data_IF_990197765856
#
_entry.id   IF_990197765856
#
_cell.length_a   1.000
_cell.length_b   1.000
_cell.length_c   1.000
_cell.angle_alpha   90.00
_cell.angle_beta   90.00
_cell.angle_gamma   90.00
#
_symmetry.space_group_name_H-M   'P 1'
#
loop_
_entity.id
_entity.type
_entity.pdbx_description
1 polymer ?
#
# COMPACT_ATOMS: atom_id res chain seq x y z
N UNK A 1 -11.09 -14.13 -28.13
CA UNK A 1 -9.56 -12.77 -28.08
C UNK A 1 -9.41 -12.25 -26.59
N UNK A 2 -8.65 -12.92 -25.76
CA UNK A 2 -8.06 -11.93 -24.35
C UNK A 2 -7.61 -10.93 -25.13
N UNK A 3 -7.92 -9.68 -25.14
CA UNK A 3 -7.92 -8.17 -24.87
C UNK A 3 -6.92 -8.27 -24.26
N UNK A 4 -5.51 -8.17 -24.70
CA UNK A 4 -4.12 -7.96 -24.07
C UNK A 4 -4.23 -6.45 -24.10
N UNK A 5 -4.36 -5.68 -22.41
CA UNK A 5 -4.06 -4.85 -21.82
C UNK A 5 -2.85 -4.24 -22.19
N UNK A 6 -2.23 -3.37 -23.01
CA UNK A 6 -0.99 -2.41 -22.72
C UNK A 6 -0.58 -2.41 -21.15
N UNK A 7 1.03 -1.94 -21.20
CA UNK A 7 1.29 -1.73 -20.07
C UNK A 7 0.60 -0.73 -18.70
N UNK A 8 0.36 0.46 -20.18
CA UNK A 8 -0.40 1.69 -19.66
C UNK A 8 -1.97 1.45 -19.52
N UNK A 9 -2.61 0.37 -19.50
CA UNK A 9 -4.04 0.21 -19.65
C UNK A 9 -4.03 -0.76 -18.23
N UNK A 10 -2.97 -1.72 -18.15
CA UNK A 10 -2.87 -2.62 -16.83
C UNK A 10 -2.79 -1.77 -15.61
N UNK A 11 -1.71 -0.79 -15.68
CA UNK A 11 -0.97 -0.20 -14.67
C UNK A 11 -2.34 1.29 -13.92
N UNK A 12 -3.16 1.84 -15.22
CA UNK A 12 -4.29 2.63 -14.58
C UNK A 12 -5.28 1.48 -14.20
N UNK A 13 -5.21 0.34 -14.71
CA UNK A 13 -6.91 -0.55 -14.21
C UNK A 13 -6.02 -0.64 -12.53
N UNK A 14 -4.91 -1.24 -12.43
CA UNK A 14 -4.42 -1.53 -10.74
C UNK A 14 -4.14 -0.39 -10.17
N UNK A 15 -3.86 0.75 -10.65
CA UNK A 15 -4.34 2.29 -9.99
C UNK A 15 -5.85 2.38 -9.46
N UNK A 16 -6.74 2.36 -10.18
CA UNK A 16 -8.46 2.47 -10.20
C UNK A 16 -8.81 1.53 -9.32
N UNK A 17 -8.62 0.34 -9.20
CA UNK A 17 -8.55 -0.90 -8.67
C UNK A 17 -8.33 -0.62 -7.26
N UNK A 18 -6.99 -0.44 -6.96
CA UNK A 18 -6.27 -0.05 -5.73
C UNK A 18 -7.41 0.16 -4.52
N UNK A 19 -8.23 1.05 -4.57
CA UNK A 19 -9.30 1.77 -3.84
C UNK A 19 -9.86 0.32 -3.02
N UNK A 20 -10.36 -0.60 -3.98
CA UNK A 20 -11.18 -1.94 -3.06
C UNK A 20 -10.24 -2.65 -2.01
N UNK A 21 -9.26 -2.68 -2.65
CA UNK A 21 -7.80 -3.68 -2.26
C UNK A 21 -7.46 -2.60 -0.84
N UNK A 22 -7.60 -1.28 -0.99
CA UNK A 22 -7.71 -0.35 0.28
C UNK A 22 -7.79 -0.54 1.17
N UNK A 23 -10.06 -0.60 1.13
CA UNK A 23 -10.43 -1.09 2.13
C UNK A 23 -10.31 -2.25 2.59
N UNK A 24 -9.87 -3.52 2.16
CA UNK A 24 -10.35 -4.59 2.40
C UNK A 24 -8.52 -4.64 3.47
N UNK A 25 -7.63 -4.06 2.92
CA UNK A 25 -6.60 -3.87 3.98
C UNK A 25 -6.33 -3.19 4.72
N UNK A 26 -7.66 -2.22 5.25
CA UNK A 26 -7.93 -0.99 6.22
C UNK A 26 -8.94 -2.09 7.10
N UNK A 27 -9.68 -3.39 6.72
CA UNK A 27 -10.64 -3.98 7.57
C UNK A 27 -9.39 -5.14 8.11
N UNK A 28 -8.87 -5.49 7.49
CA UNK A 28 -7.71 -6.31 7.81
C UNK A 28 -7.09 -5.94 9.12
N UNK A 29 -6.46 -4.77 9.46
CA UNK A 29 -5.82 -4.00 10.39
C UNK A 29 -6.82 -3.58 11.26
N UNK A 30 -8.04 -3.20 11.26
CA UNK A 30 -8.84 -2.73 12.23
C UNK A 30 -8.72 -4.30 12.66
N UNK A 31 -9.25 -5.01 12.03
CA UNK A 31 -9.48 -6.66 12.78
C UNK A 31 -8.71 -7.35 13.27
N UNK A 32 -7.32 -7.18 13.40
CA UNK A 32 -6.19 -7.43 13.53
C UNK A 32 -6.41 -6.23 14.81
N UNK A 33 -6.41 -5.26 15.12
CA UNK A 33 -6.17 -4.23 16.10
C UNK A 33 -7.30 -4.70 17.45
N UNK A 34 -8.37 -5.18 16.76
CA UNK A 34 -9.33 -5.19 17.84
C UNK A 34 -9.12 -6.72 18.45
N UNK A 35 -8.45 -7.62 17.95
CA UNK A 35 -7.84 -8.85 19.02
C UNK A 35 -7.23 -8.64 19.91
N UNK A 36 -6.38 -7.46 19.84
CA UNK A 36 -5.46 -7.09 20.74
C UNK A 36 -6.20 -6.20 21.92
N UNK A 37 -7.21 -5.42 21.40
CA UNK A 37 -8.14 -4.79 22.30
C UNK A 37 -8.83 -5.99 23.43
N UNK A 38 -9.30 -6.85 22.35
CA UNK A 38 -9.76 -8.12 23.21
C UNK A 38 -9.32 -9.00 23.99
N UNK A 39 -7.63 -8.98 24.22
CA UNK A 39 -6.71 -9.74 24.60
C UNK A 39 -6.47 -10.79 24.00
N UNK A 40 -6.79 -11.28 22.49
CA UNK A 40 -6.36 -12.70 21.71
C UNK A 40 -4.96 -12.41 20.79
N UNK A 41 -4.24 -12.12 21.69
CA UNK A 41 -2.87 -11.34 21.23
C UNK A 41 -2.54 -12.43 19.90
N UNK A 42 -2.74 -14.24 20.27
CA UNK A 42 -2.38 -15.00 19.43
C UNK A 42 -3.34 -15.17 18.05
N UNK A 43 -4.45 -14.50 18.42
CA UNK A 43 -5.31 -14.21 17.03
C UNK A 43 -4.68 -13.45 16.32
N UNK A 44 -4.47 -11.83 17.02
CA UNK A 44 -3.76 -10.46 16.38
C UNK A 44 -2.48 -11.02 15.54
N UNK A 45 -1.75 -12.01 16.39
CA UNK A 45 -0.16 -12.44 15.79
C UNK A 45 -0.26 -13.48 14.29
N UNK A 46 -1.23 -14.27 14.45
CA UNK A 46 -1.53 -15.01 13.59
C UNK A 46 -2.13 -14.08 11.85
N UNK A 47 -3.15 -13.25 12.42
CA UNK A 47 -3.67 -12.16 11.70
C UNK A 47 -2.66 -11.00 10.60
N UNK A 48 -2.03 -10.82 11.36
CA UNK A 48 -0.43 -10.06 11.13
C UNK A 48 0.24 -11.11 10.20
N UNK A 49 0.62 -12.14 10.42
CA UNK A 49 1.31 -12.90 9.66
C UNK A 49 0.62 -13.40 7.87
N UNK A 50 -0.66 -14.05 8.42
CA UNK A 50 -1.18 -14.51 7.59
C UNK A 50 -2.11 -13.75 6.49
N UNK A 51 -2.23 -12.29 7.17
CA UNK A 51 -3.00 -11.30 6.59
C UNK A 51 -2.24 -9.78 6.01
N UNK A 52 -2.39 -9.18 7.03
CA UNK A 52 -1.60 -7.85 7.38
C UNK A 52 0.06 -8.31 6.26
N UNK A 53 0.42 -8.74 6.53
CA UNK A 53 1.73 -8.77 6.25
C UNK A 53 2.35 -9.02 4.85
N UNK A 54 1.45 -9.78 4.19
CA UNK A 54 1.58 -10.39 3.04
C UNK A 54 0.70 -9.41 2.06
N UNK A 55 -0.53 -8.91 2.62
CA UNK A 55 -1.09 -7.45 1.81
C UNK A 55 0.14 -6.32 1.46
N UNK A 56 0.57 -5.88 2.80
CA UNK A 56 1.11 -4.87 2.58
C UNK A 56 3.08 -4.96 1.86
N UNK A 57 3.46 -6.26 2.17
CA UNK A 57 4.74 -6.39 1.03
C UNK A 57 4.01 -6.59 -0.49
N UNK A 58 2.84 -6.79 -0.99
CA UNK A 58 2.62 -6.85 -1.97
C UNK A 58 2.49 -5.12 -2.45
N UNK A 59 1.78 -4.63 -1.79
CA UNK A 59 1.79 -2.58 -1.40
C UNK A 59 3.06 -2.07 -1.60
N UNK A 60 4.10 -2.32 -0.88
CA UNK A 60 5.21 -2.06 -0.89
C UNK A 60 5.64 -2.10 -2.32
N UNK A 61 6.00 -3.82 -2.83
CA UNK A 61 6.56 -4.02 -3.67
C UNK A 61 6.14 -3.07 -5.35
N UNK A 62 4.59 -2.87 -4.95
CA UNK A 62 4.12 -2.22 -6.19
C UNK A 62 4.57 -0.51 -6.17
N UNK A 63 4.40 -0.30 -5.09
CA UNK A 63 4.71 1.34 -4.74
C UNK A 63 6.76 1.55 -5.49
N UNK A 64 7.55 0.84 -4.76
CA UNK A 64 9.26 0.49 -5.17
C UNK A 64 8.74 0.37 -6.17
N UNK A 65 8.18 -0.70 -7.61
CA UNK A 65 8.10 -0.28 -9.41
C UNK A 65 7.98 0.84 -9.27
N UNK A 66 6.81 1.40 -8.87
CA UNK A 66 6.19 2.88 -9.52
C UNK A 66 7.14 3.84 -9.04
N UNK A 67 8.16 3.88 -8.61
CA UNK A 67 9.03 4.59 -7.98
C UNK A 67 10.08 4.59 -9.18
N UNK A 68 10.72 3.07 -9.34
CA UNK A 68 12.14 3.18 -9.70
C UNK A 68 11.66 2.75 -11.33
N UNK A 69 10.88 2.65 -11.97
CA UNK A 69 10.43 2.03 -13.33
C UNK A 69 9.44 3.72 -14.25
N UNK A 70 8.76 4.67 -13.09
CA UNK A 70 8.00 4.92 -14.02
C UNK A 70 7.97 6.79 -12.83
N UNK A 71 9.03 7.32 -12.46
CA UNK A 71 9.46 8.39 -12.43
C UNK A 71 9.01 9.47 -13.39
N UNK A 72 9.82 9.37 -13.86
CA UNK A 72 9.67 10.22 -15.58
C UNK A 72 8.03 10.47 -15.89
N UNK A 73 7.30 9.29 -15.67
CA UNK A 73 6.04 9.47 -16.44
C UNK A 73 5.14 10.15 -15.22
N UNK A 74 5.40 10.05 -13.95
CA UNK A 74 4.28 10.58 -12.97
C UNK A 74 5.16 11.96 -12.92
N UNK A 75 6.47 12.71 -12.89
CA UNK A 75 7.16 13.23 -12.80
C UNK A 75 7.38 13.80 -11.08
N UNK A 76 8.06 15.32 -11.30
CA UNK A 76 8.80 15.51 -10.09
C UNK A 76 8.18 15.49 -8.35
N UNK A 77 7.12 16.39 -8.86
CA UNK A 77 5.88 16.52 -7.89
C UNK A 77 5.28 15.17 -7.00
N UNK A 78 4.48 14.75 -7.88
CA UNK A 78 3.81 13.42 -7.91
C UNK A 78 5.11 12.01 -7.56
N UNK A 79 5.80 11.88 -7.68
CA UNK A 79 7.07 11.13 -7.29
C UNK A 79 8.18 11.46 -5.94
N UNK A 80 8.35 12.78 -5.70
CA UNK A 80 8.21 13.21 -4.37
C UNK A 80 7.37 12.86 -3.41
N UNK A 81 5.93 13.11 -3.50
CA UNK A 81 5.09 12.86 -2.78
C UNK A 81 4.56 11.02 -2.30
N UNK A 82 4.92 10.16 -3.53
CA UNK A 82 5.50 9.29 -3.32
C UNK A 82 6.00 8.69 -2.65
N UNK A 83 7.77 9.29 -2.85
CA UNK A 83 8.62 8.87 -2.04
C UNK A 83 8.43 8.82 -0.53
N UNK A 84 7.97 10.26 -0.16
CA UNK A 84 7.60 10.24 1.28
C UNK A 84 6.74 9.31 1.75
N UNK A 85 6.03 8.88 1.49
CA UNK A 85 4.78 8.13 1.35
C UNK A 85 5.02 7.03 1.55
N UNK A 86 6.41 6.55 0.88
CA UNK A 86 6.75 4.85 0.54
C UNK A 86 8.03 4.66 2.05
N UNK A 87 8.68 6.09 2.19
CA UNK A 87 9.83 6.18 3.37
C UNK A 87 9.08 5.58 4.51
N UNK A 88 7.47 6.39 4.84
CA UNK A 88 6.94 6.27 6.11
C UNK A 88 5.97 5.18 6.08
N UNK A 89 5.96 4.28 4.94
CA UNK A 89 5.41 3.28 5.30
C UNK A 89 6.62 2.34 5.64
N UNK A 90 8.12 2.21 5.03
CA UNK A 90 9.07 1.56 5.49
C UNK A 90 9.00 1.86 7.34
N UNK A 91 9.42 2.71 7.28
CA UNK A 91 9.31 3.29 8.94
C UNK A 91 8.05 2.58 9.91
N UNK A 92 7.42 2.35 8.85
CA UNK A 92 5.99 1.43 10.15
C UNK A 92 6.04 0.07 9.93
N UNK A 93 6.24 -0.42 8.58
CA UNK A 93 6.88 -2.03 8.77
C UNK A 93 7.88 -2.28 10.07
N UNK A 94 8.91 -1.36 10.13
CA UNK A 94 10.27 -1.44 10.95
C UNK A 94 9.67 -1.29 12.13
N UNK A 95 9.00 -0.35 12.52
CA UNK A 95 8.42 -0.32 14.00
C UNK A 95 7.63 -1.89 14.06
N UNK A 96 6.44 -2.22 13.20
CA UNK A 96 5.18 -2.99 13.64
C UNK A 96 6.33 -4.21 13.73
N UNK A 97 7.55 -4.72 12.81
CA UNK A 97 8.12 -6.08 13.58
C UNK A 97 9.17 -5.82 14.94
N UNK A 98 9.49 -4.39 14.84
CA UNK A 98 9.83 -4.52 16.33
C UNK A 98 8.79 -4.66 17.64
N UNK A 99 7.63 -3.91 17.52
CA UNK A 99 7.13 -3.84 18.45
C UNK A 99 6.69 -5.57 18.20
N UNK A 100 6.38 -6.25 17.03
CA UNK A 100 5.73 -7.64 17.54
C UNK A 100 6.75 -8.63 17.98
N UNK A 101 8.58 -7.82 18.20
CA UNK A 101 9.30 -9.19 18.16
C UNK A 101 9.47 -8.63 20.05
N UNK A 102 9.21 -7.49 20.09
CA UNK A 102 8.96 -7.14 21.74
C UNK A 102 7.75 -7.66 22.34
N UNK A 103 6.68 -7.96 21.68
CA UNK A 103 5.14 -8.40 22.34
C UNK A 103 4.71 -7.16 22.65
N UNK A 104 4.91 -5.96 22.52
CA UNK A 104 4.03 -4.96 22.72
C UNK A 104 2.49 -4.50 21.70
N UNK A 105 1.90 -5.38 22.54
CA UNK A 105 0.32 -5.72 21.68
C UNK A 105 -0.33 -4.25 21.80
N UNK A 106 -0.06 -3.52 22.47
CA UNK A 106 -0.86 -1.93 22.68
C UNK A 106 -0.78 -1.40 21.81
N UNK A 107 0.86 -0.96 21.32
CA UNK A 107 1.37 -0.22 20.32
C UNK A 107 1.36 -0.56 19.06
N UNK A 108 1.28 -2.18 18.86
CA UNK A 108 0.58 -2.95 17.68
C UNK A 108 -0.96 -2.48 17.22
N UNK A 109 -1.45 -2.58 18.16
CA UNK A 109 -2.78 -2.24 17.82
C UNK A 109 -3.36 -0.70 17.72
N UNK A 110 -2.16 0.13 18.11
CA UNK A 110 -2.66 1.60 17.56
C UNK A 110 -1.82 1.90 16.60
N UNK A 111 -0.35 1.09 15.70
CA UNK A 111 -0.06 1.60 14.58
C UNK A 111 -0.55 1.18 13.64
N UNK A 112 -1.62 -0.42 13.65
CA UNK A 112 -2.38 -1.04 12.57
C UNK A 112 -3.83 -0.35 12.51
N UNK A 113 -4.43 0.61 13.89
CA UNK A 113 -5.95 1.20 13.70
C UNK A 113 -5.48 2.83 13.19
N UNK A 114 -4.47 3.21 13.76
CA UNK A 114 -4.16 4.49 12.92
C UNK A 114 -2.85 4.83 11.96
N UNK A 115 -2.15 4.57 12.43
CA UNK A 115 -0.57 4.91 11.40
C UNK A 115 -0.87 4.12 10.27
N UNK A 116 -0.95 3.33 10.30
CA UNK A 116 -1.18 2.34 9.22
C UNK A 116 -2.63 2.72 8.15
N UNK A 117 -3.47 3.21 8.78
CA UNK A 117 -5.08 2.92 8.29
C UNK A 117 -4.68 4.68 7.77
N UNK A 118 -4.20 5.77 8.50
CA UNK A 118 -4.20 7.26 8.09
C UNK A 118 -2.89 7.07 6.77
N UNK A 119 -2.15 6.62 6.73
CA UNK A 119 -1.39 6.27 5.83
C UNK A 119 -1.90 5.74 4.29
N UNK A 120 -2.58 4.60 4.42
CA UNK A 120 -3.29 3.92 3.42
C UNK A 120 -3.92 5.07 2.75
N UNK A 121 -4.78 5.51 3.62
CA UNK A 121 -5.89 6.81 3.34
C UNK A 121 -5.18 7.92 2.55
N UNK A 122 -4.09 7.99 2.85
CA UNK A 122 -3.23 9.09 2.06
C UNK A 122 -2.81 8.69 0.69
N UNK A 123 -2.52 7.42 0.69
CA UNK A 123 -2.13 6.31 -0.83
C UNK A 123 -3.66 6.28 -1.38
N UNK A 124 -5.11 6.72 -0.32
CA UNK A 124 -6.16 6.30 -1.44
C UNK A 124 -6.78 8.10 -2.18
N UNK A 125 -5.57 8.83 -1.22
CA UNK A 125 -5.73 9.90 -2.37
C UNK A 125 -4.54 10.04 -3.85
N UNK A 126 -3.00 9.68 -3.47
CA UNK A 126 -2.46 9.81 -4.23
C UNK A 126 -2.64 9.22 -5.49
N UNK A 127 -2.76 7.59 -5.55
CA UNK A 127 -3.16 6.34 -6.81
C UNK A 127 -3.97 7.11 -7.87
N UNK A 128 -5.02 7.93 -7.20
CA UNK A 128 -6.08 8.28 -8.38
C UNK A 128 -4.77 9.73 -9.41
N UNK A 129 -4.40 10.72 -9.14
CA UNK A 129 -3.48 11.44 -9.34
C UNK A 129 -2.35 10.76 -10.31
N UNK A 130 -1.73 9.78 -9.60
CA UNK A 130 -0.46 9.04 -10.24
C UNK A 130 -1.55 8.16 -11.67
N UNK A 131 -2.27 7.42 -11.36
CA UNK A 131 -3.26 7.07 -12.43
C UNK A 131 -3.73 8.39 -13.80
N UNK A 132 -3.69 9.28 -13.14
CA UNK A 132 -4.10 10.41 -14.37
C UNK A 132 -2.95 10.71 -15.13
N UNK A 133 -1.64 10.73 -14.30
CA UNK A 133 -0.06 10.95 -14.83
C UNK A 133 0.23 9.92 -16.27
N UNK A 134 -0.36 8.65 -15.92
CA UNK A 134 -0.33 7.34 -16.97
C UNK A 134 -1.22 7.42 -17.92
N UNK A 135 -2.79 8.31 -17.78
CA UNK A 135 -3.68 8.91 -18.78
C UNK A 135 -2.97 10.06 -19.88
N UNK A 136 -1.98 10.58 -18.62
CA UNK A 136 -1.92 11.45 -19.92
C UNK A 136 -0.36 11.97 -20.26
N UNK A 137 0.29 10.79 -20.23
CA UNK A 137 1.65 10.52 -20.87
C UNK A 137 1.55 10.42 -21.94
N UNK A 138 2.56 10.87 -22.42
CA UNK A 138 3.54 10.98 -24.09
C UNK A 138 4.23 10.04 -24.00
N UNK A 139 4.60 8.75 -22.86
CA UNK A 139 5.65 7.37 -23.63
C UNK A 139 4.73 6.97 -23.93
N UNK A 140 4.86 6.41 -25.22
CA UNK A 140 4.65 5.47 -26.51
C UNK A 140 4.61 4.14 -25.80
N UNK A 141 6.02 4.09 -25.28
CA UNK A 141 6.68 2.31 -24.66
C UNK A 141 5.40 1.98 -23.74
N UNK A 142 4.76 2.57 -23.26
CA UNK A 142 3.48 2.37 -22.35
C UNK A 142 2.20 1.64 -23.04
N UNK A 143 2.64 1.62 -24.58
CA UNK A 143 1.21 1.68 -25.05
C UNK A 143 1.95 -0.15 -25.92
N UNK A 144 3.27 -0.72 -25.43
CA UNK A 144 3.13 -2.20 -25.83
C UNK A 144 2.87 -3.01 -25.18
N UNK A 145 2.52 -4.20 -25.87
CA UNK A 145 1.68 -5.32 -25.24
C UNK A 145 2.63 -6.93 -24.71
#
# INVERSE_FOLDING_TARGET
MKDQMTLRETTIFVLDKSQDEFKKLKEALKTTSDSFDAGKDTEGLNNIKSVVIPQISSFYEFCFTMINSFDDVMGPDITGRLKEKFENLDTLLKTLTNETETGNFTEIGDLLRFDLTDLINEFSVLFPEISETFKTSTREDLNNI
#
